data_IF_335292928808
#
_entry.id   IF_335292928808
#
_cell.length_a   1.000
_cell.length_b   1.000
_cell.length_c   1.000
_cell.angle_alpha   90.00
_cell.angle_beta   90.00
_cell.angle_gamma   90.00
#
_symmetry.space_group_name_H-M   'P 1'
#
loop_
_entity.id
_entity.type
_entity.pdbx_description
1 polymer ?
#
# COMPACT_ATOMS: atom_id res chain seq x y z
N UNK A 1 -4.92 11.16 -3.89
CA UNK A 1 -3.92 10.61 -5.04
C UNK A 1 -2.41 11.15 -4.70
N UNK A 2 -1.20 10.10 -4.34
CA UNK A 2 0.14 10.11 -4.09
C UNK A 2 1.07 9.81 -5.63
N UNK A 3 2.13 10.32 -5.02
CA UNK A 3 2.53 9.99 -6.52
C UNK A 3 4.57 10.09 -5.34
N UNK A 4 5.37 9.18 -6.38
CA UNK A 4 6.61 8.75 -5.48
C UNK A 4 7.40 8.90 -7.19
N UNK A 5 8.80 8.91 -6.57
CA UNK A 5 9.99 9.30 -7.66
C UNK A 5 10.76 8.11 -7.68
N UNK A 6 10.44 6.97 -8.93
CA UNK A 6 11.01 5.76 -9.49
C UNK A 6 12.19 6.17 -10.73
N UNK A 7 13.08 5.95 -10.47
CA UNK A 7 14.26 6.90 -11.37
C UNK A 7 14.36 7.79 -12.06
N UNK A 8 14.25 8.99 -11.23
CA UNK A 8 13.74 10.03 -11.65
C UNK A 8 12.09 10.71 -12.44
N UNK A 9 11.38 9.16 -12.29
CA UNK A 9 9.94 9.46 -12.93
C UNK A 9 8.55 9.53 -12.16
N UNK A 10 8.61 10.49 -12.06
CA UNK A 10 6.93 10.77 -11.20
C UNK A 10 5.84 9.35 -11.34
N UNK A 11 5.67 9.02 -10.90
CA UNK A 11 5.02 7.54 -10.49
C UNK A 11 3.17 7.52 -9.48
N UNK A 12 2.24 7.74 -10.21
CA UNK A 12 1.41 7.97 -9.51
C UNK A 12 1.57 6.32 -8.91
N UNK A 13 0.54 6.42 -6.88
CA UNK A 13 0.64 5.51 -6.78
C UNK A 13 -0.62 5.84 -5.46
N UNK A 14 -1.59 4.92 -5.04
CA UNK A 14 -2.78 4.81 -4.42
C UNK A 14 -3.03 4.00 -3.39
N UNK A 15 -3.05 3.86 -2.45
CA UNK A 15 -2.97 3.02 -1.39
C UNK A 15 -4.58 2.92 -1.15
N UNK A 16 -5.70 2.94 -1.86
CA UNK A 16 -7.24 2.86 -1.55
C UNK A 16 -7.63 1.49 -0.92
N UNK A 17 -8.79 1.72 -0.34
CA UNK A 17 -9.45 0.53 0.21
C UNK A 17 -9.65 -0.80 -0.52
N UNK A 18 -9.90 -0.09 -2.12
CA UNK A 18 -9.81 -1.30 -3.21
C UNK A 18 -8.26 -2.00 -2.82
N UNK A 19 -7.15 -1.74 -3.11
CA UNK A 19 -6.16 -2.06 -3.08
C UNK A 19 -5.89 -2.83 -1.69
N UNK A 20 -6.13 -2.29 -0.31
CA UNK A 20 -6.29 -2.93 0.92
C UNK A 20 -7.04 -4.48 0.70
N UNK A 21 -8.11 -4.31 0.13
CA UNK A 21 -9.26 -5.50 0.02
C UNK A 21 -8.66 -5.95 -1.10
N UNK A 22 -8.57 -6.21 -1.97
CA UNK A 22 -7.27 -7.07 -3.00
C UNK A 22 -6.19 -7.80 -2.44
N UNK A 23 -5.20 -6.72 -1.90
CA UNK A 23 -4.16 -7.32 -1.25
C UNK A 23 -4.43 -8.26 0.22
N UNK A 24 -5.39 -8.12 0.89
CA UNK A 24 -6.42 -8.88 1.97
C UNK A 24 -6.81 -10.34 1.31
N UNK A 25 -7.42 -10.70 0.54
CA UNK A 25 -8.23 -11.30 -0.36
C UNK A 25 -7.16 -11.79 -1.43
N UNK A 26 -5.94 -11.70 -1.32
CA UNK A 26 -5.08 -12.49 -2.54
C UNK A 26 -3.99 -13.45 -1.53
N UNK A 27 -3.85 -12.66 -0.24
CA UNK A 27 -3.28 -13.38 0.91
C UNK A 27 -3.93 -14.25 1.81
N UNK A 28 -4.86 -13.90 2.07
CA UNK A 28 -5.84 -14.71 2.78
C UNK A 28 -5.84 -14.44 4.33
N UNK A 29 -5.87 -12.83 3.81
CA UNK A 29 -6.06 -12.29 5.36
C UNK A 29 -7.41 -11.24 5.29
N UNK A 30 -7.78 -11.37 6.72
CA UNK A 30 -8.55 -10.33 7.44
C UNK A 30 -8.69 -8.79 6.71
N UNK A 31 -9.60 -8.03 6.16
CA UNK A 31 -9.53 -6.70 6.05
C UNK A 31 -9.41 -5.51 6.88
N UNK A 32 -9.34 -6.00 8.20
CA UNK A 32 -9.49 -5.25 9.27
C UNK A 32 -7.64 -5.55 9.60
N UNK A 33 -7.39 -6.83 9.42
CA UNK A 33 -5.71 -7.26 10.01
C UNK A 33 -4.77 -6.63 8.88
N UNK A 34 -5.58 -6.40 7.08
CA UNK A 34 -4.63 -5.77 6.64
C UNK A 34 -4.37 -4.11 6.31
N UNK A 35 -5.52 -3.51 7.57
CA UNK A 35 -5.18 -1.90 7.44
C UNK A 35 -4.50 -2.01 8.79
N UNK A 36 -4.63 -2.77 10.07
CA UNK A 36 -3.80 -2.74 11.34
C UNK A 36 -2.46 -2.98 10.90
N UNK A 37 -2.11 -3.85 9.72
CA UNK A 37 -0.65 -3.88 8.83
C UNK A 37 0.15 -2.63 9.39
N UNK A 38 -0.16 -1.65 8.95
CA UNK A 38 0.06 -0.09 8.29
C UNK A 38 0.41 0.47 9.89
N UNK A 39 -0.22 0.04 11.17
CA UNK A 39 -0.19 0.96 12.58
C UNK A 39 1.10 0.36 12.91
N UNK A 40 1.34 -1.11 12.83
CA UNK A 40 2.15 -1.93 13.80
C UNK A 40 3.14 -2.81 12.48
N UNK A 41 4.12 -2.22 11.71
CA UNK A 41 4.83 -2.54 10.57
C UNK A 41 5.97 -3.33 11.51
N UNK A 42 6.02 -4.69 11.53
CA UNK A 42 7.33 -6.20 11.54
C UNK A 42 7.52 -5.82 10.56
N UNK A 43 8.34 -6.67 10.44
CA UNK A 43 9.16 -7.16 9.11
C UNK A 43 7.94 -8.10 8.06
N UNK A 44 7.02 -8.56 8.68
CA UNK A 44 5.86 -9.40 8.01
C UNK A 44 5.37 -8.61 6.72
N UNK A 45 5.04 -7.66 6.80
CA UNK A 45 4.74 -6.67 5.64
C UNK A 45 5.66 -5.99 4.77
N UNK A 46 6.94 -6.53 5.31
CA UNK A 46 8.01 -6.68 3.78
C UNK A 46 8.07 -7.64 3.19
N UNK A 47 7.83 -8.90 3.68
CA UNK A 47 7.64 -10.07 2.71
C UNK A 47 6.07 -9.68 2.12
N UNK A 48 5.74 -9.08 1.63
CA UNK A 48 4.30 -8.34 0.65
C UNK A 48 4.20 -7.15 0.77
N UNK A 49 5.48 -6.57 0.55
CA UNK A 49 5.52 -5.01 0.40
C UNK A 49 5.55 -4.94 -1.34
N UNK A 50 5.92 -5.71 -1.93
CA UNK A 50 6.06 -5.68 -3.39
C UNK A 50 4.64 -6.37 -4.24
N UNK A 51 3.52 -6.90 -3.18
CA UNK A 51 3.10 -7.61 -3.86
C UNK A 51 1.45 -5.94 -3.23
N UNK A 52 2.38 -5.00 -2.25
CA UNK A 52 0.76 -4.22 -1.84
C UNK A 52 1.50 -2.68 -2.55
N UNK A 53 2.45 -2.84 -3.06
CA UNK A 53 2.73 -1.91 -3.68
C UNK A 53 2.47 -2.22 -5.23
N UNK A 54 2.86 -3.03 -5.68
CA UNK A 54 2.58 -3.40 -7.01
C UNK A 54 0.92 -3.19 -7.37
N UNK A 55 -0.51 -3.39 -6.57
CA UNK A 55 -1.54 -3.05 -6.72
C UNK A 55 -1.66 -1.87 -6.16
N UNK A 56 -0.72 -0.75 -5.15
CA UNK A 56 -1.37 1.03 -5.65
C UNK A 56 -0.49 1.60 -6.62
N UNK A 57 -0.01 0.57 -7.07
CA UNK A 57 0.80 1.54 -8.29
C UNK A 57 -0.18 1.37 -9.59
N UNK A 58 -0.63 0.33 -9.75
CA UNK A 58 -1.81 -0.54 -10.62
C UNK A 58 -3.20 0.59 -10.64
N UNK A 59 -3.54 0.92 -8.99
CA UNK A 59 -4.65 1.63 -8.57
C UNK A 59 -4.13 2.65 -9.29
N UNK A 60 -2.83 3.68 -8.83
CA UNK A 60 -2.53 4.84 -9.38
C UNK A 60 -2.95 4.70 -10.84
N UNK A 61 -1.79 3.94 -11.53
CA UNK A 61 -1.72 4.39 -12.96
C UNK A 61 -2.94 4.13 -13.62
N UNK A 62 -4.45 3.49 -13.43
CA UNK A 62 -5.64 2.97 -13.41
C UNK A 62 -6.78 4.72 -13.08
N UNK A 63 -6.07 5.27 -12.24
CA UNK A 63 -7.06 6.52 -11.74
C UNK A 63 -6.38 7.70 -12.47
N UNK A 64 -4.93 7.58 -12.58
CA UNK A 64 -4.57 8.69 -13.64
C UNK A 64 -4.61 8.28 -15.26
N UNK A 65 -5.39 7.63 -15.75
CA UNK A 65 -5.91 7.15 -17.42
C UNK A 65 -4.43 6.84 -17.68
N UNK A 66 -3.55 6.25 -16.88
CA UNK A 66 -2.63 6.02 -17.51
C UNK A 66 -2.62 3.83 -17.97
N UNK A 67 -2.01 3.06 -19.28
CA UNK A 67 -1.97 2.51 -19.45
C UNK A 67 -0.79 0.92 -18.97
N UNK A 68 -0.10 1.25 -18.20
CA UNK A 68 0.84 0.81 -17.65
C UNK A 68 0.49 0.16 -16.53
N UNK A 69 1.00 -1.46 -16.39
CA UNK A 69 0.68 -2.36 -15.64
C UNK A 69 2.27 -2.54 -15.03
N UNK A 70 2.07 -2.96 -13.32
CA UNK A 70 3.29 -3.01 -12.95
C UNK A 70 3.41 -4.61 -12.41
N UNK A 71 3.92 -6.00 -11.93
CA UNK A 71 4.26 -6.97 -11.62
C UNK A 71 4.87 -6.47 -10.35
N UNK A 72 4.86 -7.67 -9.39
CA UNK A 72 6.03 -7.88 -8.47
C UNK A 72 7.69 -7.93 -8.97
N UNK A 73 7.98 -8.86 -10.04
CA UNK A 73 9.24 -8.82 -10.08
C UNK A 73 9.96 -7.33 -10.39
N UNK A 74 8.95 -6.20 -11.27
CA UNK A 74 9.07 -5.12 -11.26
C UNK A 74 9.59 -4.09 -10.10
N UNK A 75 8.28 -4.32 -8.95
CA UNK A 75 8.45 -3.81 -8.23
C UNK A 75 9.72 -4.54 -6.92
N UNK A 76 10.25 -5.42 -6.94
CA UNK A 76 10.88 -5.42 -6.15
C UNK A 76 12.75 -5.08 -7.14
N UNK A 77 12.64 -4.94 -8.27
CA UNK A 77 13.64 -4.31 -9.22
C UNK A 77 13.90 -3.10 -8.75
N UNK A 78 12.40 -2.13 -8.44
CA UNK A 78 12.58 -1.14 -8.24
C UNK A 78 12.97 -0.70 -6.91
N UNK A 79 12.60 -1.56 -5.66
CA UNK A 79 12.97 -1.52 -4.47
C UNK A 79 14.90 -1.93 -4.49
N UNK A 80 15.51 -2.78 -4.87
CA UNK A 80 16.48 -3.19 -5.29
C UNK A 80 17.27 -1.55 -5.48
N UNK A 81 16.82 -1.69 -6.50
CA UNK A 81 17.60 -0.01 -7.21
C UNK A 81 17.45 1.56 -6.42
N UNK A 82 16.60 1.29 -5.48
CA UNK A 82 16.10 2.26 -5.14
C UNK A 82 15.43 1.85 -3.50
N UNK A 83 16.16 1.74 -2.45
CA UNK A 83 15.81 0.71 -1.48
C UNK A 83 15.11 2.31 -0.38
N UNK A 84 15.30 3.21 -0.76
CA UNK A 84 14.88 4.35 0.09
C UNK A 84 13.42 4.41 -0.12
N UNK A 85 12.88 3.60 -1.26
CA UNK A 85 11.54 3.68 -1.44
C UNK A 85 10.56 2.76 -0.20
N UNK A 86 11.53 1.90 0.62
CA UNK A 86 10.24 1.25 0.94
C UNK A 86 9.85 1.66 2.38
N UNK A 87 10.92 3.17 3.30
CA UNK A 87 9.95 3.55 4.23
C UNK A 87 9.20 4.66 4.04
N UNK A 88 9.20 5.33 2.07
CA UNK A 88 8.62 6.01 1.58
C UNK A 88 6.91 5.56 0.83
N UNK A 89 7.07 4.42 0.75
CA UNK A 89 5.73 3.83 0.52
C UNK A 89 4.73 3.25 1.93
N UNK A 90 6.06 3.03 3.04
CA UNK A 90 5.51 2.79 4.34
C UNK A 90 4.54 4.29 4.75
N UNK A 91 5.15 5.33 4.46
CA UNK A 91 4.19 6.36 5.29
C UNK A 91 3.40 6.60 4.51
N UNK A 92 3.27 6.66 2.75
CA UNK A 92 1.98 6.67 1.85
C UNK A 92 1.29 5.82 2.33
N UNK A 93 1.50 4.33 2.62
CA UNK A 93 -0.05 3.26 3.19
C UNK A 93 -0.31 3.88 4.51
N UNK A 94 0.62 4.65 5.34
CA UNK A 94 -0.18 4.63 6.82
C UNK A 94 -0.94 5.85 6.60
N UNK A 95 -0.73 6.98 6.21
CA UNK A 95 -1.25 8.36 5.49
C UNK A 95 -2.43 8.05 5.39
N UNK A 96 -2.71 6.76 4.23
CA UNK A 96 -3.73 6.06 3.86
C UNK A 96 -4.96 5.83 4.67
N UNK A 97 -4.54 5.11 5.31
CA UNK A 97 -5.45 4.32 6.25
C UNK A 97 -5.40 4.85 7.99
N UNK A 98 -4.88 5.77 8.13
CA UNK A 98 -4.79 6.21 9.33
C UNK A 98 -6.43 6.95 9.63
N UNK A 99 -7.27 7.64 8.41
CA UNK A 99 -8.46 8.29 9.06
C UNK A 99 -9.59 7.63 9.18
N UNK A 100 -9.24 6.21 8.39
CA UNK A 100 -10.53 5.34 8.30
C UNK A 100 -10.11 4.13 9.92
N UNK A 101 -8.71 4.24 9.83
CA UNK A 101 -8.50 3.45 11.66
C UNK A 101 -9.03 4.54 12.52
N UNK A 102 -8.73 5.37 12.53
CA UNK A 102 -9.24 6.72 13.53
C UNK A 102 -11.13 6.24 13.80
N UNK A 103 -11.66 6.61 12.10
CA UNK A 103 -13.10 6.77 12.16
C UNK A 103 -13.84 5.45 12.82
N UNK A 104 -12.81 4.51 12.54
CA UNK A 104 -13.37 3.04 12.85
C UNK A 104 -13.22 2.54 14.23
N UNK A 105 -12.49 3.19 14.89
CA UNK A 105 -12.07 3.43 16.48
C UNK A 105 -12.63 3.84 17.18
N UNK A 106 -13.67 5.30 17.05
CA UNK A 106 -14.47 5.97 17.19
C UNK A 106 -16.10 5.52 17.08
N UNK A 107 -15.95 4.63 16.41
CA UNK A 107 -17.50 3.51 15.86
C UNK A 107 -17.33 2.88 16.75
N UNK A 108 -16.32 1.75 17.01
CA UNK A 108 -16.20 0.42 17.85
C UNK A 108 -15.82 0.70 19.01
N UNK A 109 -16.30 0.23 19.86
CA UNK A 109 -16.54 0.12 21.55
C UNK A 109 -15.00 -0.16 22.06
N UNK A 110 -14.30 0.59 22.77
CA UNK A 110 -13.33 -0.51 23.01
C UNK A 110 -13.51 -1.29 23.82
N UNK A 111 -13.17 -2.48 23.49
CA UNK A 111 -13.37 -4.01 24.01
C UNK A 111 -12.68 -3.94 25.56
N UNK A 112 -13.70 -3.42 26.43
CA UNK A 112 -13.31 -3.66 27.31
C UNK A 112 -12.83 -4.80 28.32
#
# INVERSE_FOLDING_TARGET
>A
MKEILIKGVTTPVNFSLRVINNFARKHGMEFQSAMEGGNNMGFALLDHLASLTMEALNEGARRSGLTTRYTEDEVWDMLDDEPALIPRLYELFAESITPLTDRLGDILPAEQ
#
